data_IF_379941351712
#
_entry.id   IF_379941351712
#
_cell.length_a   1.000
_cell.length_b   1.000
_cell.length_c   1.000
_cell.angle_alpha   90.00
_cell.angle_beta   90.00
_cell.angle_gamma   90.00
#
_symmetry.space_group_name_H-M   'P 1'
#
loop_
_entity.id
_entity.type
_entity.pdbx_description
1 polymer ?
#
# COMPACT_ATOMS: atom_id res chain seq x y z
N UNK A 1 -15.29 -4.08 -30.48
CA UNK A 1 -15.25 -4.73 -29.28
C UNK A 1 -15.03 -3.47 -28.52
N UNK A 2 -16.48 -3.44 -27.63
CA UNK A 2 -16.40 -2.42 -26.43
C UNK A 2 -15.17 -2.49 -25.33
N UNK A 3 -14.22 -0.86 -25.77
CA UNK A 3 -13.69 -0.37 -24.93
C UNK A 3 -13.92 0.02 -22.98
N UNK A 4 -13.91 -1.02 -22.00
CA UNK A 4 -14.14 -1.02 -21.09
C UNK A 4 -12.90 -0.74 -20.09
N UNK A 5 -13.44 0.29 -19.77
CA UNK A 5 -12.55 1.89 -18.51
C UNK A 5 -13.07 1.19 -17.02
N UNK A 6 -11.75 0.23 -16.13
CA UNK A 6 -12.03 -0.48 -15.12
C UNK A 6 -11.44 0.76 -14.42
N UNK A 7 -12.24 1.47 -12.89
CA UNK A 7 -12.18 1.57 -11.19
C UNK A 7 -11.47 1.13 -10.41
N UNK A 8 -10.90 1.11 -9.78
CA UNK A 8 -10.39 0.36 -8.43
C UNK A 8 -9.27 0.39 -8.45
N UNK A 9 -8.42 -0.12 -6.92
CA UNK A 9 -7.29 -1.03 -7.35
C UNK A 9 -6.93 -2.44 -8.19
N UNK A 10 -6.26 -2.61 -9.05
CA UNK A 10 -4.85 -2.28 -8.99
C UNK A 10 -4.72 -0.98 -9.90
N UNK A 11 -6.02 -0.36 -10.42
CA UNK A 11 -5.69 0.81 -11.30
C UNK A 11 -5.16 2.24 -11.16
N UNK A 12 -3.93 2.86 -11.84
CA UNK A 12 -3.33 3.62 -11.88
C UNK A 12 -4.34 5.00 -11.08
N UNK A 13 -5.28 5.25 -11.90
CA UNK A 13 -6.34 6.54 -11.45
C UNK A 13 -6.54 6.50 -10.05
N UNK A 14 -6.96 4.91 -9.51
CA UNK A 14 -6.44 5.33 -7.84
C UNK A 14 -5.81 5.91 -6.83
N UNK A 15 -4.76 5.81 -7.65
CA UNK A 15 -3.38 5.97 -6.92
C UNK A 15 -3.20 6.87 -6.63
N UNK A 16 -2.89 7.64 -8.21
CA UNK A 16 -2.98 9.13 -8.86
C UNK A 16 -3.93 9.75 -7.90
N UNK A 17 -5.22 9.96 -7.65
CA UNK A 17 -5.98 10.35 -7.08
C UNK A 17 -6.01 10.32 -5.12
N UNK A 18 -5.48 9.21 -4.73
CA UNK A 18 -4.60 9.39 -3.42
C UNK A 18 -3.51 10.38 -3.13
N UNK A 19 -2.64 10.46 -4.43
CA UNK A 19 -1.31 11.60 -4.17
C UNK A 19 -1.67 12.97 -4.16
N UNK A 20 -3.47 13.33 -4.75
CA UNK A 20 -3.93 14.42 -5.04
C UNK A 20 -3.98 14.87 -3.48
N UNK A 21 -5.10 13.96 -2.99
CA UNK A 21 -5.36 13.80 -1.40
C UNK A 21 -4.00 14.23 -0.20
N UNK A 22 -2.88 13.45 -0.98
CA UNK A 22 -1.78 13.88 0.36
C UNK A 22 -1.43 15.22 0.18
N UNK A 23 -1.37 15.66 -1.33
CA UNK A 23 -1.01 17.06 -1.47
C UNK A 23 -1.82 17.94 -1.22
N UNK A 24 -2.86 17.84 -0.73
CA UNK A 24 -4.13 18.21 -0.15
C UNK A 24 -4.19 18.56 1.76
N UNK A 25 -3.54 17.56 2.00
CA UNK A 25 -3.59 17.37 3.72
C UNK A 25 -2.62 18.59 4.20
N UNK A 26 -2.90 19.39 4.98
CA UNK A 26 -1.70 20.17 5.57
C UNK A 26 -1.60 18.96 6.25
N UNK A 27 0.20 19.30 6.95
CA UNK A 27 0.54 18.58 7.37
C UNK A 27 0.22 18.62 8.82
N UNK A 28 0.24 17.34 9.52
CA UNK A 28 -0.32 17.55 11.09
C UNK A 28 0.25 18.20 12.30
N UNK A 29 -0.08 19.35 12.68
CA UNK A 29 0.50 20.04 13.40
C UNK A 29 2.25 19.92 13.50
N UNK A 30 3.35 20.85 13.23
CA UNK A 30 4.60 20.13 13.01
C UNK A 30 5.64 19.88 12.51
N UNK A 31 5.36 19.06 11.12
CA UNK A 31 5.82 18.60 10.63
C UNK A 31 6.21 19.59 9.50
N UNK A 32 7.86 19.99 9.18
CA UNK A 32 8.15 20.79 7.91
C UNK A 32 7.98 19.89 6.88
N UNK A 33 6.84 20.43 6.03
CA UNK A 33 6.83 19.85 4.39
C UNK A 33 8.61 19.55 3.97
N UNK A 34 9.53 18.45 4.72
CA UNK A 34 10.68 18.59 3.57
C UNK A 34 10.07 18.30 2.30
N UNK A 35 10.64 19.05 1.44
CA UNK A 35 10.51 18.89 -0.38
C UNK A 35 10.69 17.12 -0.79
N UNK A 36 10.52 16.07 0.21
CA UNK A 36 10.77 14.73 -0.05
C UNK A 36 9.10 14.35 0.47
N UNK A 37 8.95 13.19 -1.16
CA UNK A 37 7.48 12.64 -0.92
C UNK A 37 7.50 11.93 -0.09
N UNK A 38 6.16 11.80 0.78
CA UNK A 38 6.19 10.89 1.95
C UNK A 38 6.54 9.50 1.75
N UNK A 39 6.83 8.79 2.58
CA UNK A 39 6.72 7.48 2.17
C UNK A 39 5.49 6.70 2.35
N UNK A 40 4.84 6.07 1.36
CA UNK A 40 3.67 5.82 1.13
C UNK A 40 3.97 4.65 1.98
N UNK A 41 2.77 3.61 2.35
CA UNK A 41 2.53 2.06 2.80
C UNK A 41 1.32 1.71 2.35
N UNK A 42 0.90 0.98 1.84
CA UNK A 42 -0.33 0.32 1.61
C UNK A 42 -0.21 -0.99 1.59
N UNK A 43 -1.69 -0.94 2.88
CA UNK A 43 -1.70 -2.58 3.95
C UNK A 43 -2.84 -2.98 3.09
N UNK A 44 -2.62 -4.17 2.85
CA UNK A 44 -4.19 -4.74 1.94
C UNK A 44 -3.98 -6.58 2.34
N UNK A 45 -4.82 -7.05 2.26
CA UNK A 45 -5.20 -9.06 2.12
C UNK A 45 -5.38 -9.25 0.64
N UNK A 46 -5.39 -8.49 -0.40
CA UNK A 46 -5.22 -9.02 -1.97
C UNK A 46 -4.16 -8.77 -3.16
N UNK A 47 -3.11 -9.90 -3.07
CA UNK A 47 -2.20 -9.87 -3.61
C UNK A 47 -2.25 -9.07 -5.35
N UNK A 48 -3.06 -9.17 -5.76
CA UNK A 48 -3.53 -8.70 -7.22
C UNK A 48 -4.29 -7.37 -6.92
N UNK A 49 -4.65 -7.00 -6.09
CA UNK A 49 -5.29 -5.56 -6.26
C UNK A 49 -4.48 -4.66 -4.88
N UNK A 50 -4.28 -4.77 -3.84
CA UNK A 50 -3.81 -3.96 -2.96
C UNK A 50 -2.04 -4.08 -2.91
N UNK A 51 -1.52 -5.30 -2.91
CA UNK A 51 0.06 -5.58 -3.62
C UNK A 51 0.21 -4.66 -4.90
N UNK A 52 -0.11 -5.17 -5.71
CA UNK A 52 -0.33 -5.25 -7.10
C UNK A 52 -0.19 -3.84 -7.20
N UNK A 53 -1.04 -2.81 -6.97
CA UNK A 53 -1.32 -1.83 -7.51
C UNK A 53 -0.40 -0.95 -6.46
N UNK A 54 0.24 -1.11 -5.45
CA UNK A 54 1.03 -0.21 -4.70
C UNK A 54 2.43 -0.73 -5.34
N UNK A 55 3.06 -1.50 -5.77
CA UNK A 55 3.91 -1.73 -6.16
C UNK A 55 3.96 -1.37 -7.41
N UNK A 56 3.13 -1.10 -7.90
CA UNK A 56 3.17 -0.33 -9.79
C UNK A 56 3.32 1.11 -9.45
N UNK A 57 2.76 1.85 -8.38
CA UNK A 57 3.31 3.03 -8.01
C UNK A 57 4.00 3.36 -7.13
N UNK A 58 5.26 2.55 -6.74
CA UNK A 58 6.26 2.81 -6.11
C UNK A 58 6.26 2.69 -4.73
N UNK A 59 5.25 2.08 -4.28
CA UNK A 59 4.86 2.50 -2.69
C UNK A 59 4.91 1.23 -2.31
N UNK A 60 5.48 1.56 -0.85
CA UNK A 60 5.68 -0.01 0.20
C UNK A 60 4.66 -0.97 0.36
N UNK A 61 4.21 -2.01 0.10
CA UNK A 61 3.36 -2.82 0.37
C UNK A 61 3.31 -3.46 1.34
N UNK A 62 2.75 -3.96 2.25
CA UNK A 62 2.30 -4.69 3.44
C UNK A 62 0.85 -6.12 3.09
N UNK A 63 1.24 -6.95 3.03
CA UNK A 63 0.29 -8.20 3.02
C UNK A 63 -0.13 -8.66 4.21
N UNK A 64 -1.59 -8.49 4.40
CA UNK A 64 -1.94 -9.27 6.18
C UNK A 64 -2.85 -10.63 5.60
N UNK A 65 -2.60 -11.42 6.95
CA UNK A 65 -3.25 -12.99 6.64
C UNK A 65 -4.04 -12.96 6.74
N UNK A 66 -4.95 -11.66 7.14
CA UNK A 66 -6.97 -11.87 7.36
C UNK A 66 -7.68 -11.84 6.76
N UNK A 67 -7.44 -12.14 5.41
CA UNK A 67 -8.24 -11.97 4.48
C UNK A 67 -7.98 -12.73 3.14
N UNK A 68 -8.32 -12.31 1.65
CA UNK A 68 -8.26 -13.11 0.65
C UNK A 68 -6.58 -13.83 0.49
N UNK A 69 -5.70 -13.42 0.97
CA UNK A 69 -4.40 -14.27 1.54
C UNK A 69 -4.76 -15.09 2.31
N UNK A 70 -4.08 -16.07 2.11
CA UNK A 70 -4.59 -17.11 2.80
C UNK A 70 -3.01 -17.92 3.66
N UNK A 71 -2.03 -17.28 3.02
CA UNK A 71 -0.58 -17.69 3.37
C UNK A 71 -0.27 -17.39 4.93
N UNK A 72 0.65 -17.36 5.59
CA UNK A 72 1.39 -17.16 6.77
C UNK A 72 2.05 -16.22 6.56
N UNK A 73 2.71 -15.31 7.71
CA UNK A 73 3.50 -14.17 7.63
C UNK A 73 5.39 -14.55 6.93
N UNK A 74 5.30 -15.81 7.00
CA UNK A 74 6.73 -16.10 6.56
C UNK A 74 6.57 -16.16 5.19
N UNK A 75 5.64 -16.63 4.25
CA UNK A 75 5.46 -16.88 2.92
C UNK A 75 5.03 -15.59 2.49
N UNK A 76 5.57 -14.93 1.48
CA UNK A 76 4.97 -14.40 0.35
C UNK A 76 4.20 -14.62 -0.87
N UNK A 77 3.28 -13.74 -1.64
CA UNK A 77 2.64 -14.20 -2.89
C UNK A 77 3.81 -14.52 -3.88
N UNK A 78 3.69 -15.16 -4.64
CA UNK A 78 4.52 -15.65 -5.64
C UNK A 78 4.75 -14.89 -6.48
N UNK A 79 3.59 -14.42 -7.31
CA UNK A 79 3.80 -12.96 -8.44
C UNK A 79 3.72 -11.88 -8.01
N UNK A 80 2.78 -11.21 -6.87
CA UNK A 80 3.10 -10.10 -6.81
C UNK A 80 3.36 -10.12 -5.24
N UNK A 81 5.05 -9.58 -4.75
CA UNK A 81 5.37 -9.81 -3.76
C UNK A 81 5.41 -8.38 -2.83
N UNK A 82 5.17 -8.61 -1.61
CA UNK A 82 5.17 -7.90 -1.12
C UNK A 82 6.48 -7.02 0.01
N UNK A 83 6.40 -6.14 0.15
CA UNK A 83 7.52 -5.28 0.75
C UNK A 83 7.82 -6.29 2.32
N UNK A 84 6.63 -6.34 3.10
CA UNK A 84 6.44 -7.22 4.43
C UNK A 84 4.78 -7.94 4.09
N UNK A 85 4.80 -8.72 4.76
CA UNK A 85 3.69 -9.77 5.01
C UNK A 85 3.65 -10.38 6.78
N UNK A 86 2.51 -9.69 6.79
CA UNK A 86 2.22 -9.94 8.07
C UNK A 86 0.91 -10.53 8.96
N UNK A 87 0.47 -11.03 10.15
CA UNK A 87 -0.28 -11.89 10.59
C UNK A 87 -1.75 -10.61 10.14
N UNK A 88 -1.38 -9.48 10.75
CA UNK A 88 -2.71 -8.75 10.74
C UNK A 88 -1.98 -7.22 10.83
N UNK A 89 -3.18 -6.48 10.26
CA UNK A 89 -2.85 -4.88 10.67
C UNK A 89 -2.10 -4.38 11.51
N UNK A 90 -2.26 -4.60 12.47
CA UNK A 90 -1.44 -4.45 14.14
C UNK A 90 0.07 -4.65 14.32
N UNK A 91 0.50 -5.62 13.27
CA UNK A 91 1.54 -6.27 13.30
C UNK A 91 2.52 -5.50 11.69
N UNK A 92 1.79 -5.37 10.94
CA UNK A 92 1.60 -4.34 10.05
C UNK A 92 2.12 -2.91 10.33
N UNK A 93 1.19 -2.00 11.29
CA UNK A 93 1.36 -0.75 11.56
C UNK A 93 2.66 -0.86 12.58
N UNK A 94 2.71 -1.65 13.51
CA UNK A 94 4.13 -1.59 14.62
C UNK A 94 5.67 -1.92 13.69
N UNK A 95 5.52 -2.86 12.64
CA UNK A 95 6.55 -2.77 11.95
C UNK A 95 6.92 -1.82 11.08
N UNK A 96 5.98 -0.92 10.70
CA UNK A 96 6.12 0.19 9.49
C UNK A 96 6.69 1.14 10.82
N UNK A 97 6.07 1.47 12.19
CA UNK A 97 7.04 2.47 13.21
C UNK A 97 8.17 2.10 13.01
N UNK A 98 8.51 0.77 14.24
CA UNK A 98 9.52 0.41 14.24
C UNK A 98 10.92 0.29 13.61
N UNK A 99 10.45 0.21 11.69
CA UNK A 99 11.35 -0.11 10.63
C UNK A 99 11.53 1.66 9.93
N UNK A 100 10.94 2.55 9.90
CA UNK A 100 11.17 3.80 9.30
C UNK A 100 10.85 4.85 10.40
N UNK A 101 10.89 4.67 11.17
CA UNK A 101 11.19 6.02 12.18
C UNK A 101 12.43 7.33 12.24
#
# INVERSE_FOLDING_TARGET
MEEYKAFGKPNKVQYEYAETIFKSLEPPFGLEMTSTKPDVFAIGDNPYSDIAGANSNGWKSVLVCTGVYQGTPDSNHHVHKATKVTSDVYQAVKWIIESYR
#
